data_IF_062644499734
#
_entry.id   IF_062644499734
#
_cell.length_a   1.000
_cell.length_b   1.000
_cell.length_c   1.000
_cell.angle_alpha   90.00
_cell.angle_beta   90.00
_cell.angle_gamma   90.00
#
_symmetry.space_group_name_H-M   'P 1'
#
loop_
_entity.id
_entity.type
_entity.pdbx_description
1 polymer ?
#
# COMPACT_ATOMS: atom_id res chain seq x y z
N UNK A 1 -17.15 17.74 -11.07
CA UNK A 1 -16.32 18.11 -12.00
C UNK A 1 -16.43 17.53 -13.54
N UNK A 2 -17.89 17.15 -13.35
CA UNK A 2 -18.80 16.25 -14.92
C UNK A 2 -17.66 15.38 -15.18
N UNK A 3 -16.45 15.28 -15.22
CA UNK A 3 -15.62 13.87 -15.38
C UNK A 3 -15.95 12.50 -15.53
N UNK A 4 -16.31 11.40 -15.63
CA UNK A 4 -16.28 10.44 -14.98
C UNK A 4 -15.11 9.76 -15.15
N UNK A 5 -14.84 8.99 -13.92
CA UNK A 5 -13.21 8.25 -13.01
C UNK A 5 -12.60 7.58 -14.04
N UNK A 6 -11.79 7.16 -13.64
CA UNK A 6 -10.98 6.43 -14.62
C UNK A 6 -10.85 4.93 -13.79
N UNK A 7 -10.67 3.97 -14.07
CA UNK A 7 -9.95 2.61 -13.09
C UNK A 7 -9.49 1.65 -14.25
N UNK A 8 -8.85 0.40 -13.79
CA UNK A 8 -8.76 -0.64 -14.74
C UNK A 8 -9.32 -1.33 -15.79
N UNK A 9 -10.89 -1.33 -15.26
CA UNK A 9 -12.26 -1.77 -15.64
C UNK A 9 -13.29 -0.94 -15.12
N UNK A 10 -14.86 -0.97 -15.92
CA UNK A 10 -15.94 0.02 -15.29
C UNK A 10 -15.74 -0.52 -14.75
N UNK A 11 -15.87 0.25 -13.47
CA UNK A 11 -16.00 -0.57 -11.97
C UNK A 11 -16.63 0.57 -11.08
N UNK A 12 -17.70 -0.09 -10.09
CA UNK A 12 -18.57 1.28 -9.02
C UNK A 12 -17.26 1.54 -8.65
N UNK A 13 -17.38 3.15 -8.45
CA UNK A 13 -16.45 3.38 -7.28
C UNK A 13 -16.92 3.48 -6.09
N UNK A 14 -15.40 2.99 -4.83
CA UNK A 14 -15.62 2.59 -3.90
C UNK A 14 -15.92 3.91 -3.03
N UNK A 15 -17.26 3.76 -2.28
CA UNK A 15 -17.47 4.73 -1.87
C UNK A 15 -18.14 6.27 -1.56
N UNK A 16 -18.61 5.99 -3.57
CA UNK A 16 -19.28 6.65 -4.44
C UNK A 16 -20.55 6.13 -4.95
N UNK A 17 -21.73 5.43 -4.39
CA UNK A 17 -22.86 4.77 -4.68
C UNK A 17 -23.26 5.21 -6.18
N UNK A 18 -23.26 4.67 -6.93
CA UNK A 18 -23.87 4.80 -8.41
C UNK A 18 -23.05 5.39 -9.34
N UNK A 19 -21.44 5.85 -8.95
CA UNK A 19 -20.96 6.49 -9.88
C UNK A 19 -19.91 5.38 -10.56
N UNK A 20 -19.64 5.06 -11.71
CA UNK A 20 -19.13 4.03 -12.19
C UNK A 20 -17.65 4.61 -13.33
N UNK A 21 -16.58 4.32 -13.06
CA UNK A 21 -16.05 4.44 -13.86
C UNK A 21 -15.21 3.93 -15.14
N UNK A 22 -14.56 4.95 -15.92
CA UNK A 22 -14.65 4.33 -17.18
C UNK A 22 -12.99 3.56 -17.35
N UNK A 23 -13.31 2.36 -18.32
CA UNK A 23 -11.77 1.68 -18.51
C UNK A 23 -10.99 2.54 -18.88
N UNK A 24 -9.88 2.81 -18.40
CA UNK A 24 -8.46 3.32 -19.31
C UNK A 24 -8.05 2.94 -20.40
N UNK A 25 -7.75 3.22 -21.33
CA UNK A 25 -7.34 3.23 -22.55
C UNK A 25 -5.90 2.86 -22.45
N UNK A 26 -5.14 2.74 -23.69
CA UNK A 26 -3.74 2.21 -22.92
C UNK A 26 -2.87 3.70 -23.47
N UNK A 27 -3.31 4.70 -23.61
CA UNK A 27 -3.18 5.97 -23.97
C UNK A 27 -2.94 6.53 -22.68
N UNK A 28 -4.13 6.50 -21.87
CA UNK A 28 -4.65 7.01 -20.25
C UNK A 28 -3.01 6.25 -19.56
N UNK A 29 -3.25 4.76 -19.73
CA UNK A 29 -2.24 4.54 -18.73
C UNK A 29 -1.09 4.67 -19.41
N UNK A 30 -0.71 4.32 -20.36
CA UNK A 30 0.62 5.58 -20.37
C UNK A 30 0.93 6.75 -19.49
N UNK A 31 -0.39 7.45 -19.89
CA UNK A 31 0.19 8.52 -19.75
C UNK A 31 -0.82 9.20 -18.16
N UNK A 32 -1.05 8.12 -17.38
CA UNK A 32 -0.90 8.09 -15.30
C UNK A 32 0.32 7.54 -15.00
N UNK A 33 1.23 6.61 -15.92
CA UNK A 33 2.26 6.56 -15.88
C UNK A 33 3.22 7.22 -15.60
N UNK A 34 3.20 8.15 -16.43
CA UNK A 34 3.79 9.35 -16.64
C UNK A 34 4.01 10.35 -15.46
N UNK A 35 2.35 10.26 -15.01
CA UNK A 35 2.24 11.35 -13.85
C UNK A 35 2.52 11.11 -12.64
N UNK A 36 2.42 9.39 -12.08
CA UNK A 36 3.36 9.33 -11.50
C UNK A 36 5.00 9.14 -11.35
N UNK A 37 5.65 9.27 -12.51
CA UNK A 37 7.12 9.47 -12.58
C UNK A 37 7.28 11.22 -12.72
N UNK A 38 6.44 12.19 -13.17
CA UNK A 38 6.44 13.35 -12.99
C UNK A 38 6.49 13.99 -11.21
N UNK A 39 5.24 13.31 -10.72
CA UNK A 39 5.17 13.57 -9.20
C UNK A 39 6.06 13.23 -8.15
N UNK A 40 6.92 11.92 -8.92
CA UNK A 40 8.46 11.77 -8.12
C UNK A 40 9.56 12.79 -8.81
N UNK A 41 9.28 13.00 -9.47
CA UNK A 41 10.88 14.05 -9.98
C UNK A 41 9.98 15.43 -9.57
N UNK A 42 8.96 16.16 -8.86
CA UNK A 42 8.68 16.99 -8.52
C UNK A 42 9.05 16.58 -6.89
N UNK A 43 8.68 15.71 -6.45
CA UNK A 43 8.61 15.16 -4.93
C UNK A 43 10.44 15.41 -5.02
N UNK A 44 11.59 15.00 -5.60
CA UNK A 44 12.99 14.77 -5.35
C UNK A 44 13.39 16.51 -5.73
N UNK A 45 12.87 16.95 -6.39
CA UNK A 45 13.31 19.11 -7.02
C UNK A 45 12.64 19.46 -5.56
N UNK A 46 11.89 19.38 -4.77
CA UNK A 46 11.41 19.56 -3.43
C UNK A 46 12.48 19.35 -2.31
N UNK A 47 13.32 18.16 -2.89
CA UNK A 47 14.03 17.84 -1.51
C UNK A 47 13.44 17.01 -0.80
N UNK A 48 12.49 16.13 -1.12
CA UNK A 48 12.36 14.79 -0.63
C UNK A 48 13.41 13.79 -0.42
N UNK A 49 13.17 12.85 0.23
CA UNK A 49 14.05 11.35 0.54
C UNK A 49 13.45 10.70 -0.47
N UNK A 50 12.68 10.40 -0.89
CA UNK A 50 11.62 9.51 -1.61
C UNK A 50 10.11 9.51 -1.66
N UNK A 51 9.65 8.55 -2.06
CA UNK A 51 8.31 8.37 -2.44
C UNK A 51 7.59 7.03 -1.91
N UNK A 52 6.65 7.17 -1.82
CA UNK A 52 5.78 5.92 -1.42
C UNK A 52 4.24 5.71 -2.96
N UNK A 53 5.24 4.48 -3.40
CA UNK A 53 4.19 4.15 -4.31
C UNK A 53 2.70 3.87 -3.76
N UNK A 54 1.63 4.05 -4.01
CA UNK A 54 0.41 3.76 -3.42
C UNK A 54 -1.02 2.31 -4.04
N UNK A 55 -0.05 0.87 -3.97
CA UNK A 55 -0.87 0.21 -4.64
C UNK A 55 -1.65 -0.54 -3.78
N UNK A 56 -2.50 0.48 -2.36
CA UNK A 56 -2.74 -0.50 -1.21
C UNK A 56 -4.36 0.17 -1.44
N UNK A 57 -5.40 0.46 -0.28
CA UNK A 57 -6.84 0.43 -0.19
C UNK A 57 -7.57 0.80 -1.36
N UNK A 58 -7.90 0.10 -2.34
CA UNK A 58 -8.53 0.05 -3.64
C UNK A 58 -8.76 1.18 -4.34
N UNK A 59 -7.65 2.12 -4.04
CA UNK A 59 -7.16 2.88 -5.08
C UNK A 59 -6.25 2.67 -6.50
N UNK A 60 -6.11 3.21 -7.39
CA UNK A 60 -6.06 3.18 -8.99
C UNK A 60 -5.27 1.74 -9.18
N UNK A 61 -4.10 1.92 -8.15
CA UNK A 61 -2.92 0.42 -8.59
C UNK A 61 -3.23 -0.88 -7.93
N UNK A 62 -4.29 -0.57 -7.00
CA UNK A 62 -4.76 -1.50 -6.35
C UNK A 62 -5.76 -2.18 -7.24
N UNK A 63 -6.21 -0.95 -7.81
CA UNK A 63 -8.05 -1.46 -8.51
C UNK A 63 -7.12 -2.58 -10.09
N UNK A 64 -5.77 -1.89 -10.52
CA UNK A 64 -5.42 -3.12 -11.67
C UNK A 64 -4.87 -4.02 -11.28
N UNK A 65 -4.51 -4.33 -9.69
CA UNK A 65 -4.05 -5.59 -8.86
C UNK A 65 -5.15 -6.97 -8.89
N UNK A 66 -6.16 -5.89 -8.55
CA UNK A 66 -7.75 -6.86 -8.05
C UNK A 66 -8.26 -7.68 -9.24
N UNK A 67 -8.53 -9.31 -9.10
CA UNK A 67 -9.32 -10.00 -10.04
C UNK A 67 -10.79 -9.03 -10.54
N UNK A 68 -11.34 -8.93 -9.36
CA UNK A 68 -12.91 -8.23 -9.20
C UNK A 68 -13.03 -6.78 -10.05
N UNK A 69 -11.53 -5.81 -9.66
CA UNK A 69 -11.35 -4.75 -10.47
C UNK A 69 -10.96 -4.97 -11.70
N UNK A 70 -9.85 -5.64 -12.13
CA UNK A 70 -9.62 -5.64 -13.64
C UNK A 70 -9.71 -6.80 -14.36
N UNK A 71 -10.59 -6.89 -15.13
CA UNK A 71 -11.59 -7.46 -15.84
C UNK A 71 -10.87 -7.64 -17.21
N UNK A 72 -9.70 -6.93 -17.72
CA UNK A 72 -8.91 -6.60 -18.76
C UNK A 72 -8.82 -7.58 -19.45
N UNK A 73 -8.59 -8.27 -20.75
CA UNK A 73 -8.24 -8.97 -21.47
C UNK A 73 -7.12 -8.67 -22.41
N UNK A 74 -6.77 -7.44 -22.46
CA UNK A 74 -5.13 -7.00 -22.63
C UNK A 74 -3.99 -7.30 -22.39
N UNK A 75 -2.70 -6.97 -22.29
CA UNK A 75 -1.68 -6.79 -21.71
C UNK A 75 -1.68 -6.15 -20.25
N UNK A 76 -2.59 -5.45 -19.93
CA UNK A 76 -2.86 -5.08 -18.32
C UNK A 76 -3.25 -5.95 -17.22
N UNK A 77 -4.33 -6.55 -18.04
CA UNK A 77 -5.24 -7.67 -17.17
C UNK A 77 -4.86 -9.35 -17.56
N UNK A 78 -5.57 -10.30 -16.84
CA UNK A 78 -5.35 -11.39 -16.80
C UNK A 78 -4.98 -12.20 -15.63
N UNK A 79 -3.65 -12.76 -16.03
CA UNK A 79 -2.91 -13.62 -14.54
C UNK A 79 -2.14 -12.15 -13.63
N UNK A 80 -1.78 -12.83 -12.32
CA UNK A 80 -1.01 -11.17 -11.43
C UNK A 80 0.12 -10.73 -12.57
N UNK A 81 0.74 -11.61 -13.21
CA UNK A 81 1.54 -10.47 -14.26
C UNK A 81 1.26 -9.31 -15.17
N UNK A 82 0.25 -9.83 -15.57
CA UNK A 82 -0.38 -9.07 -16.62
C UNK A 82 -1.06 -7.36 -15.73
N UNK A 83 -1.53 -8.23 -13.93
CA UNK A 83 -2.73 -7.45 -13.29
C UNK A 83 -1.15 -6.47 -12.59
N UNK A 84 0.34 -7.11 -12.18
CA UNK A 84 0.93 -6.01 -11.58
C UNK A 84 1.72 -5.27 -12.87
N UNK A 85 1.50 -5.27 -14.35
CA UNK A 85 1.85 -4.67 -15.26
C UNK A 85 2.21 -3.05 -14.97
N UNK A 86 0.98 -2.50 -14.34
CA UNK A 86 0.59 -0.57 -14.49
C UNK A 86 1.72 -0.46 -13.42
N UNK A 87 1.66 -1.72 -11.96
CA UNK A 87 2.45 -0.66 -11.24
C UNK A 87 4.00 -1.20 -11.64
N UNK A 88 4.34 -2.20 -12.05
CA UNK A 88 5.87 -2.65 -12.57
C UNK A 88 6.78 -1.46 -13.60
N UNK A 89 5.73 -1.12 -14.35
CA UNK A 89 6.06 0.20 -15.33
C UNK A 89 5.86 1.35 -14.62
N UNK A 90 5.17 1.81 -13.84
CA UNK A 90 5.55 2.92 -13.02
C UNK A 90 7.21 2.83 -11.65
N UNK A 91 7.07 1.30 -11.26
CA UNK A 91 8.61 1.69 -10.84
C UNK A 91 9.44 1.82 -11.98
N UNK A 92 9.75 1.34 -12.93
CA UNK A 92 10.55 1.22 -14.09
C UNK A 92 10.97 2.93 -14.57
N UNK A 93 9.76 3.08 -14.32
CA UNK A 93 9.47 4.80 -15.09
C UNK A 93 10.03 5.65 -14.23
N UNK A 94 9.82 5.69 -12.79
CA UNK A 94 10.28 6.05 -11.85
C UNK A 94 11.55 6.49 -11.37
N UNK A 95 12.26 5.03 -11.01
CA UNK A 95 13.35 4.79 -10.97
C UNK A 95 14.31 5.34 -11.92
N UNK A 96 14.01 4.82 -12.91
CA UNK A 96 14.99 5.71 -14.41
C UNK A 96 14.73 7.36 -14.24
N UNK A 97 13.88 7.94 -13.72
CA UNK A 97 14.32 9.18 -13.66
C UNK A 97 14.45 9.90 -12.69
N UNK A 98 14.16 9.21 -11.28
CA UNK A 98 14.73 10.09 -10.13
C UNK A 98 16.54 9.51 -9.87
N UNK A 99 16.74 8.34 -9.89
CA UNK A 99 18.13 7.74 -9.99
C UNK A 99 18.07 6.67 -8.87
N UNK A 100 19.21 6.72 -8.09
CA UNK A 100 19.55 5.38 -7.48
C UNK A 100 19.30 6.03 -5.44
N UNK A 101 19.61 7.36 -5.56
CA UNK A 101 20.03 8.31 -4.55
C UNK A 101 18.40 8.42 -4.03
N UNK A 102 17.12 8.11 -4.51
CA UNK A 102 15.62 8.60 -4.24
C UNK A 102 15.16 7.52 -3.80
N UNK A 103 14.59 7.13 -2.87
CA UNK A 103 13.96 5.67 -1.94
C UNK A 103 12.78 5.59 -3.06
N UNK A 104 12.13 4.17 -3.57
CA UNK A 104 11.02 4.04 -3.72
C UNK A 104 10.21 3.09 -2.93
N UNK A 105 9.57 3.41 -2.10
CA UNK A 105 8.55 2.41 -1.67
C UNK A 105 7.58 1.71 -2.16
N UNK A 106 7.31 1.15 -1.76
CA UNK A 106 5.75 0.16 -2.41
C UNK A 106 5.10 -0.01 -1.27
N UNK A 107 3.38 0.67 -1.53
CA UNK A 107 2.49 -0.21 -0.81
C UNK A 107 1.69 -0.50 -1.34
N UNK A 108 1.19 -1.96 -0.84
CA UNK A 108 0.34 -3.00 -1.24
C UNK A 108 -0.85 -3.17 0.52
N UNK A 109 -2.53 -3.37 -0.29
CA UNK A 109 -2.91 -4.23 0.60
C UNK A 109 -2.62 -5.58 0.68
N UNK A 110 -2.47 -6.68 1.37
CA UNK A 110 -2.50 -8.40 1.40
C UNK A 110 -3.83 -8.65 0.36
N UNK A 111 -5.00 -8.51 1.21
CA UNK A 111 -6.29 -9.28 0.95
C UNK A 111 -7.02 -7.56 1.07
N UNK A 112 -7.88 -7.95 0.06
CA UNK A 112 -9.15 -7.26 -0.47
C UNK A 112 -10.13 -8.07 -1.07
N UNK A 113 -11.41 -8.87 -0.82
CA UNK A 113 -11.89 -9.78 -1.13
C UNK A 113 -12.50 -8.75 -2.16
N UNK A 114 -13.67 -7.74 -1.65
CA UNK A 114 -14.08 -7.38 -2.30
C UNK A 114 -13.88 -6.44 -4.30
N UNK A 115 -12.01 -6.42 -4.25
CA UNK A 115 -11.53 -5.71 -5.40
C UNK A 115 -10.56 -7.10 -5.88
N UNK A 116 -10.80 -8.38 -5.45
CA UNK A 116 -10.55 -9.67 -6.20
C UNK A 116 -8.76 -9.91 -5.76
N UNK A 117 -8.61 -8.87 -4.07
CA UNK A 117 -7.12 -9.07 -4.15
C UNK A 117 -7.22 -10.21 -2.87
N UNK A 118 -6.59 -11.45 -3.00
CA UNK A 118 -5.92 -12.72 -2.48
C UNK A 118 -4.75 -12.53 -2.00
N UNK A 119 -4.67 -13.11 -1.16
CA UNK A 119 -3.31 -13.61 -1.15
C UNK A 119 -1.98 -14.25 -1.50
N UNK A 120 -2.52 -15.00 -2.07
CA UNK A 120 -2.11 -16.23 -2.98
C UNK A 120 -1.27 -15.21 -4.28
N UNK A 121 -2.24 -14.36 -4.72
CA UNK A 121 -1.78 -12.79 -5.38
C UNK A 121 -0.72 -12.21 -4.90
N UNK A 122 -1.04 -11.56 -3.64
CA UNK A 122 -0.32 -10.68 -2.98
C UNK A 122 1.16 -11.26 -2.72
N UNK A 123 1.40 -12.39 -2.40
CA UNK A 123 2.62 -12.77 -2.07
C UNK A 123 3.38 -13.36 -3.77
N UNK A 124 2.63 -13.41 -4.36
CA UNK A 124 3.29 -13.72 -5.88
C UNK A 124 3.89 -12.56 -6.52
N UNK A 125 2.89 -10.98 -6.41
CA UNK A 125 3.67 -10.07 -6.95
C UNK A 125 4.28 -9.34 -5.54
N UNK A 126 4.46 -9.69 -4.97
CA UNK A 126 5.69 -9.16 -4.24
C UNK A 126 7.08 -9.84 -4.16
N UNK A 127 7.46 -11.52 -4.72
CA UNK A 127 8.48 -11.86 -5.74
C UNK A 127 8.41 -11.26 -7.10
N UNK A 128 7.38 -10.32 -7.51
CA UNK A 128 7.92 -9.66 -8.58
C UNK A 128 8.19 -8.24 -8.20
N UNK A 129 8.13 -7.77 -7.52
CA UNK A 129 8.43 -6.54 -7.43
C UNK A 129 9.38 -6.37 -6.38
N UNK A 130 10.10 -7.10 -5.78
CA UNK A 130 11.23 -8.14 -5.06
C UNK A 130 12.16 -7.64 -5.80
N UNK A 131 12.49 -8.70 -7.31
CA UNK A 131 13.25 -8.18 -8.31
C UNK A 131 13.80 -7.18 -8.64
N UNK A 132 13.05 -5.89 -8.37
CA UNK A 132 13.06 -4.59 -9.08
C UNK A 132 14.17 -3.82 -7.80
N UNK A 133 14.04 -2.58 -8.76
CA UNK A 133 14.78 -1.52 -7.90
C UNK A 133 13.71 -0.62 -6.94
N UNK A 134 12.90 -1.47 -6.08
CA UNK A 134 12.76 -0.97 -4.75
C UNK A 134 13.37 -0.38 -3.54
N UNK A 135 12.64 0.02 -2.38
CA UNK A 135 14.24 -0.19 -1.27
C UNK A 135 13.21 0.05 -0.10
N UNK A 136 12.15 -0.19 -0.55
CA UNK A 136 11.16 -0.66 0.72
C UNK A 136 9.79 -1.02 0.20
N UNK A 137 9.11 -2.12 1.09
CA UNK A 137 8.01 -3.03 0.64
C UNK A 137 6.76 -2.60 2.14
N UNK A 138 6.23 -1.95 2.02
CA UNK A 138 5.15 -1.64 2.87
C UNK A 138 3.45 -2.68 2.68
N UNK A 139 3.72 -3.58 3.75
CA UNK A 139 2.01 -4.25 3.96
C UNK A 139 1.47 -3.38 4.96
N UNK A 140 -0.15 -2.78 3.96
CA UNK A 140 -0.94 -2.52 4.74
C UNK A 140 -2.28 -3.43 4.66
N UNK A 141 -2.41 -3.81 6.32
CA UNK A 141 -3.91 -4.26 6.80
C UNK A 141 -4.96 -3.44 7.61
N UNK A 142 -6.19 -3.70 7.78
CA UNK A 142 -6.88 -3.28 8.49
C UNK A 142 -6.94 -3.52 9.59
N UNK A 143 -6.49 -4.81 10.13
CA UNK A 143 -5.69 -5.37 10.74
C UNK A 143 -4.97 -6.58 10.55
N UNK A 144 -3.85 -6.17 11.20
CA UNK A 144 -2.52 -7.12 10.78
C UNK A 144 -2.71 -8.55 11.80
N UNK A 145 -3.01 -8.34 13.29
CA UNK A 145 -2.87 -9.39 14.06
C UNK A 145 -4.34 -10.58 13.57
N UNK A 146 -4.76 -9.84 13.02
CA UNK A 146 -6.11 -11.35 12.11
C UNK A 146 -5.46 -12.44 11.72
N UNK A 147 -5.55 -13.31 11.98
CA UNK A 147 -4.97 -14.94 11.34
C UNK A 147 -5.96 -14.95 10.20
N UNK A 148 -5.25 -15.61 9.00
CA UNK A 148 -6.10 -15.73 7.51
C UNK A 148 -6.63 -17.39 8.09
N UNK A 149 -7.78 -17.52 7.54
CA UNK A 149 -8.38 -19.05 7.55
C UNK A 149 -8.00 -19.20 6.57
N UNK A 150 -6.57 -20.34 6.35
CA UNK A 150 -6.10 -20.82 5.61
C UNK A 150 -5.26 -22.26 5.77
N UNK A 151 -5.53 -22.13 7.35
CA UNK A 151 -4.69 -23.65 8.06
C UNK A 151 -3.08 -23.06 8.02
N UNK A 152 -2.95 -21.94 7.96
CA UNK A 152 -1.43 -21.55 8.31
C UNK A 152 -1.54 -20.30 9.77
N UNK A 153 -1.15 -20.72 10.84
CA UNK A 153 -0.63 -19.77 11.63
C UNK A 153 -0.12 -18.78 11.56
N UNK A 154 0.91 -18.88 10.59
CA UNK A 154 1.63 -17.94 10.21
C UNK A 154 1.41 -16.10 10.52
N UNK A 155 1.46 -15.28 10.65
CA UNK A 155 0.73 -14.04 10.45
C UNK A 155 1.19 -13.46 9.13
N UNK A 156 0.73 -12.66 9.01
CA UNK A 156 1.26 -11.72 7.24
C UNK A 156 2.17 -11.73 7.25
N UNK A 157 2.69 -10.25 8.43
CA UNK A 157 4.19 -10.04 8.54
C UNK A 157 5.62 -10.99 8.41
N UNK A 158 4.86 -12.36 9.40
CA UNK A 158 6.16 -13.38 8.96
C UNK A 158 6.07 -13.92 7.58
N UNK A 159 4.53 -14.18 6.76
CA UNK A 159 4.69 -14.89 5.28
C UNK A 159 5.45 -13.67 4.40
N UNK A 160 5.08 -12.73 4.69
CA UNK A 160 5.54 -11.60 3.74
C UNK A 160 7.29 -11.42 4.13
N UNK A 161 7.87 -11.82 5.02
CA UNK A 161 9.03 -11.23 5.18
C UNK A 161 9.79 -12.35 4.88
N UNK A 162 8.96 -13.78 4.60
CA UNK A 162 9.79 -14.89 4.22
C UNK A 162 10.31 -15.18 2.87
N UNK A 163 9.53 -14.49 2.39
CA UNK A 163 9.67 -13.91 0.76
C UNK A 163 10.61 -12.60 0.09
N UNK A 164 10.72 -11.85 1.29
CA UNK A 164 11.19 -10.52 0.92
C UNK A 164 12.56 -10.50 0.88
N UNK A 165 13.81 -10.52 0.54
CA UNK A 165 15.08 -10.38 0.48
C UNK A 165 15.47 -9.13 1.98
N UNK A 166 16.18 -9.51 2.64
CA UNK A 166 16.26 -8.78 3.80
C UNK A 166 17.29 -7.74 3.70
N UNK A 167 17.22 -7.56 2.33
CA UNK A 167 18.09 -6.21 1.81
C UNK A 167 16.78 -5.21 1.62
N UNK A 168 15.52 -5.61 1.44
CA UNK A 168 14.78 -4.89 1.46
C UNK A 168 13.99 -5.11 2.66
N UNK A 169 13.73 -3.16 3.46
CA UNK A 169 13.09 -3.41 4.60
C UNK A 169 11.55 -3.50 4.65
N UNK A 170 10.98 -3.89 5.33
CA UNK A 170 9.63 -4.38 5.01
C UNK A 170 8.64 -3.22 5.76
N UNK A 171 7.94 -2.54 5.68
CA UNK A 171 7.04 -2.08 7.03
C UNK A 171 5.88 -2.66 6.88
N UNK A 172 5.04 -2.79 7.98
CA UNK A 172 3.96 -3.79 8.63
C UNK A 172 3.29 -2.75 9.18
N UNK A 173 1.72 -3.13 8.85
CA UNK A 173 0.70 -1.60 8.90
C UNK A 173 -0.52 -2.34 9.54
N UNK A 174 -1.24 -1.91 10.67
CA UNK A 174 -2.90 -2.22 10.74
C UNK A 174 -2.79 -2.71 12.25
N UNK A 175 -3.89 -1.70 12.45
CA UNK A 175 -4.69 -1.28 14.48
C UNK A 175 -3.64 -1.66 15.26
N UNK A 176 -2.03 -0.90 15.04
CA UNK A 176 -1.35 -0.80 16.02
C UNK A 176 -1.37 0.13 16.84
N UNK A 177 -1.27 0.02 18.41
CA UNK A 177 -2.22 1.18 19.12
C UNK A 177 -1.09 1.26 20.04
N UNK A 178 -0.78 0.31 20.65
CA UNK A 178 0.88 0.34 22.31
C UNK A 178 2.01 -0.55 21.67
N UNK A 179 3.13 -0.44 22.43
CA UNK A 179 4.73 -0.66 22.42
C UNK A 179 3.70 -2.21 22.34
N UNK A 180 3.33 -2.88 22.93
CA UNK A 180 3.51 -4.51 23.24
C UNK A 180 2.46 -4.82 21.45
N UNK A 181 1.67 -4.17 20.67
CA UNK A 181 1.71 -4.54 19.48
C UNK A 181 2.79 -4.14 18.18
N UNK A 182 3.56 -2.84 18.31
CA UNK A 182 4.62 -2.41 17.40
C UNK A 182 5.95 -3.04 18.05
N UNK A 183 6.02 -4.18 19.46
CA UNK A 183 7.10 -5.28 19.51
C UNK A 183 6.64 -6.46 18.93
N UNK A 184 5.72 -6.84 18.52
CA UNK A 184 4.82 -7.63 18.07
C UNK A 184 5.43 -7.96 16.61
N UNK A 185 4.98 -6.91 15.98
CA UNK A 185 5.64 -6.94 14.58
C UNK A 185 6.82 -6.49 14.50
N UNK A 186 7.67 -6.23 15.07
CA UNK A 186 9.07 -6.00 15.07
C UNK A 186 9.57 -7.59 15.47
N UNK A 187 8.92 -8.79 16.10
CA UNK A 187 9.67 -9.85 16.23
C UNK A 187 8.91 -11.17 15.38
N UNK A 188 7.92 -10.49 14.73
CA UNK A 188 7.47 -11.28 13.41
C UNK A 188 7.96 -10.66 12.05
N UNK A 189 8.86 -10.01 12.06
CA UNK A 189 9.99 -9.91 11.01
C UNK A 189 9.62 -8.55 10.16
N UNK A 190 9.04 -7.38 11.02
CA UNK A 190 8.77 -5.92 10.23
C UNK A 190 10.37 -5.52 10.77
N UNK A 191 10.63 -4.66 9.60
CA UNK A 191 11.97 -3.67 9.85
C UNK A 191 11.47 -2.25 10.62
N UNK A 192 10.37 -1.98 10.18
CA UNK A 192 9.70 -0.63 10.56
C UNK A 192 8.15 -0.70 10.70
N UNK A 193 7.66 -0.34 11.94
CA UNK A 193 5.75 -0.24 12.19
C UNK A 193 5.85 0.97 11.86
N UNK A 194 4.34 0.50 10.72
CA UNK A 194 3.68 1.49 9.95
C UNK A 194 2.44 1.60 11.23
N UNK A 195 1.92 3.37 11.30
CA UNK A 195 0.69 3.53 12.12
C UNK A 195 0.18 4.37 11.31
N UNK A 196 -1.47 4.55 11.81
CA UNK A 196 -2.07 5.26 11.05
C UNK A 196 -3.43 5.61 11.72
N UNK A 197 -4.22 5.49 12.79
CA UNK A 197 -5.59 5.65 13.45
C UNK A 197 -5.03 6.21 14.93
N UNK A 198 -3.96 5.61 15.37
CA UNK A 198 -3.46 5.59 16.51
C UNK A 198 -2.70 7.20 16.26
N UNK A 199 -1.93 7.79 15.28
CA UNK A 199 -1.09 9.02 14.72
C UNK A 199 -2.13 10.22 14.68
N UNK A 200 -3.23 9.49 13.88
CA UNK A 200 -4.32 10.70 13.51
C UNK A 200 -5.00 11.27 15.02
N UNK A 201 -5.46 10.56 16.19
CA UNK A 201 -5.31 10.56 17.89
C UNK A 201 -4.60 11.06 18.51
N UNK A 202 -3.65 10.29 18.32
CA UNK A 202 -2.03 10.92 18.83
C UNK A 202 -0.95 10.87 18.10
N UNK A 203 -0.78 12.64 18.31
CA UNK A 203 0.60 12.67 17.16
C UNK A 203 1.44 12.51 17.50
N UNK A 204 1.92 12.27 19.22
CA UNK A 204 2.81 12.41 19.85
C UNK A 204 3.25 11.27 20.36
N UNK A 205 2.30 9.77 19.84
CA UNK A 205 2.21 8.51 20.05
C UNK A 205 4.10 8.40 20.48
N UNK A 206 5.16 8.23 19.28
CA UNK A 206 6.25 7.69 19.05
C UNK A 206 7.06 8.15 20.51
N UNK A 207 6.29 9.34 21.21
CA UNK A 207 7.61 9.59 22.49
C UNK A 207 6.87 8.91 23.82
N UNK A 208 5.42 8.31 23.56
CA UNK A 208 5.13 7.93 24.76
C UNK A 208 4.96 6.07 24.68
N UNK A 209 5.67 5.30 23.61
CA UNK A 209 6.61 4.26 23.26
C UNK A 209 7.27 3.36 24.44
N UNK A 210 7.90 4.42 24.74
CA UNK A 210 9.01 4.06 26.19
C UNK A 210 8.29 3.96 27.50
N UNK A 211 6.90 3.68 27.61
CA UNK A 211 5.86 3.90 29.29
C UNK A 211 5.38 2.52 28.28
N UNK A 212 5.31 1.73 28.93
CA UNK A 212 4.66 0.09 28.77
C UNK A 212 3.41 0.70 29.19
N UNK A 213 2.93 1.31 30.09
CA UNK A 213 1.66 1.27 30.90
C UNK A 213 0.48 2.31 29.59
N UNK A 214 1.07 3.17 28.65
CA UNK A 214 0.58 3.95 27.78
C UNK A 214 0.07 3.35 27.42
N UNK A 215 -1.74 3.58 27.21
CA UNK A 215 -2.95 3.57 26.12
C UNK A 215 -3.74 4.21 25.50
N UNK A 216 -3.35 4.37 24.47
CA UNK A 216 -3.69 5.41 23.64
C UNK A 216 -5.53 5.49 23.33
N UNK A 217 -6.11 6.77 23.62
CA UNK A 217 -7.38 6.54 23.39
C UNK A 217 -8.05 5.82 22.01
N UNK A 218 -8.78 4.93 21.90
CA UNK A 218 -9.38 4.53 20.53
C UNK A 218 -10.28 4.95 20.07
N UNK A 219 -10.50 4.81 18.52
CA UNK A 219 -11.75 5.80 18.52
C UNK A 219 -13.34 4.86 18.70
N UNK A 220 -14.46 5.96 18.51
CA UNK A 220 -14.63 7.01 17.93
C UNK A 220 -13.98 8.53 18.77
N UNK A 221 -13.07 9.18 17.67
CA UNK A 221 -12.45 10.54 17.97
C UNK A 221 -12.93 11.95 18.34
N UNK A 222 -13.76 12.44 19.33
CA UNK A 222 -13.82 13.35 19.20
C UNK A 222 -13.06 14.79 18.84
N UNK A 223 -13.69 16.14 18.19
CA UNK A 223 -13.58 17.29 18.04
C UNK A 223 -12.36 17.71 18.34
N UNK A 224 -12.39 17.57 19.93
CA UNK A 224 -10.87 18.15 20.50
C UNK A 224 -10.32 16.83 20.52
N UNK A 225 -9.95 15.42 20.07
CA UNK A 225 -8.49 15.06 19.97
C UNK A 225 -7.77 15.24 18.35
N UNK A 226 -8.69 15.94 17.43
CA UNK A 226 -8.18 16.49 16.15
C UNK A 226 -8.21 17.79 16.22
N UNK A 227 -8.52 18.56 17.53
CA UNK A 227 -8.23 20.25 17.04
C UNK A 227 -6.53 20.67 17.54
N UNK A 228 -6.17 19.67 18.13
CA UNK A 228 -4.19 19.84 18.00
C UNK A 228 -3.66 19.49 16.75
N UNK A 229 -4.25 19.48 15.70
CA UNK A 229 -3.48 19.11 14.76
C UNK A 229 -3.35 20.55 14.13
N UNK A 230 -2.43 21.39 14.79
CA UNK A 230 -2.35 22.64 13.76
C UNK A 230 -1.07 22.47 12.48
#
# INVERSE_FOLDING_TARGET
TGVKPISASENTETGMDGIYTKAMTEFEIKSMIQSFTDAAIRCKKAGFHGVELHGAHSYLICQFLGQETNRRTDKWGGDIVGRSRFLTEIIRSVRSAVGEDFLIAVRISPIIEKAGIYLDDSLELVKIISEMEIDMLHISCWDVFQAVDDGNDASLTKRFRKIIPKTIPLISTGAVWDSKDAQWLIDEGADIVGVARVGIGHPDWPSFLVDSNYQPQRPPFSVEHLANVD
#
